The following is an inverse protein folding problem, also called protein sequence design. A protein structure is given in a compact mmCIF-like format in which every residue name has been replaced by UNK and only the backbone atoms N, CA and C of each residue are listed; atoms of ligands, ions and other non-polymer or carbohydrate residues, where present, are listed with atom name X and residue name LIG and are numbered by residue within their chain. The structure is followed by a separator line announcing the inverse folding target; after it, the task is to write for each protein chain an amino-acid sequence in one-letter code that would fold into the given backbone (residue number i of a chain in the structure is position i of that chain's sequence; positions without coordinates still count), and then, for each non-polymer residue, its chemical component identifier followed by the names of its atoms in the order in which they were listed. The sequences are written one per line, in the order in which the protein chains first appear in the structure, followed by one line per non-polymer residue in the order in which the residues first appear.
data_IF_656076421419
#
_entry.id   IF_656076421419
#
_cell.length_a   1.000
_cell.length_b   1.000
_cell.length_c   1.000
_cell.angle_alpha   90.00
_cell.angle_beta   90.00
_cell.angle_gamma   90.00
#
_symmetry.space_group_name_H-M   'P 1'
#
loop_
_entity.id
_entity.type
_entity.pdbx_description
1 polymer ?
#
# COMPACT_ATOMS: atom_id res chain seq x y z
N UNK A 1 -4.78 -17.72 -35.54
CA UNK A 1 -3.55 -16.71 -35.29
C UNK A 1 -4.71 -15.32 -34.92
N UNK A 2 -5.51 -14.64 -35.62
CA UNK A 2 -5.98 -13.33 -34.99
C UNK A 2 -7.57 -14.04 -33.90
N UNK A 3 -8.04 -14.42 -34.46
CA UNK A 3 -9.18 -14.93 -33.99
C UNK A 3 -9.26 -15.52 -32.52
N UNK A 4 -7.84 -16.12 -32.27
CA UNK A 4 -7.42 -16.70 -30.73
C UNK A 4 -6.82 -15.17 -30.21
N UNK A 5 -6.33 -14.41 -31.07
CA UNK A 5 -5.62 -13.33 -30.21
C UNK A 5 -6.52 -12.15 -29.63
N UNK A 6 -7.87 -12.26 -30.48
CA UNK A 6 -9.45 -11.41 -30.10
C UNK A 6 -9.68 -12.46 -29.52
N UNK A 7 -10.27 -13.27 -28.69
CA UNK A 7 -10.97 -13.92 -27.69
C UNK A 7 -10.25 -14.03 -26.77
N UNK A 8 -8.38 -13.84 -26.77
CA UNK A 8 -7.75 -13.72 -25.41
C UNK A 8 -7.98 -12.67 -24.60
N UNK A 9 -7.70 -11.27 -25.87
CA UNK A 9 -7.71 -10.08 -25.69
C UNK A 9 -8.95 -9.69 -24.92
N UNK A 10 -10.32 -9.80 -25.45
CA UNK A 10 -11.47 -9.82 -25.19
C UNK A 10 -12.38 -10.47 -23.81
N UNK A 11 -11.60 -11.75 -23.91
CA UNK A 11 -11.88 -12.80 -22.39
C UNK A 11 -11.19 -11.39 -21.08
N UNK A 12 -10.14 -11.30 -21.17
CA UNK A 12 -9.11 -10.60 -20.10
C UNK A 12 -9.44 -9.06 -20.00
N UNK A 13 -10.69 -8.33 -20.90
CA UNK A 13 -10.79 -7.01 -20.68
C UNK A 13 -12.39 -7.53 -20.28
N UNK A 14 -13.34 -8.37 -20.71
CA UNK A 14 -14.22 -8.72 -19.74
C UNK A 14 -14.17 -9.22 -18.07
N UNK A 15 -12.66 -9.70 -17.98
CA UNK A 15 -12.15 -10.49 -16.65
C UNK A 15 -12.06 -9.12 -15.92
N UNK A 16 -10.95 -8.12 -16.38
CA UNK A 16 -10.64 -6.80 -15.81
C UNK A 16 -11.90 -6.20 -15.26
N UNK A 17 -12.80 -5.83 -16.88
CA UNK A 17 -13.99 -4.79 -15.92
C UNK A 17 -14.70 -5.80 -15.11
N UNK A 18 -15.17 -6.88 -14.72
CA UNK A 18 -15.98 -7.78 -14.03
C UNK A 18 -15.18 -7.33 -12.53
N UNK A 19 -14.22 -7.48 -12.31
CA UNK A 19 -13.09 -7.28 -11.25
C UNK A 19 -13.24 -5.96 -10.84
N UNK A 20 -13.00 -5.14 -11.46
CA UNK A 20 -13.04 -3.32 -11.30
C UNK A 20 -14.39 -3.12 -10.92
N UNK A 21 -15.77 -3.51 -11.36
CA UNK A 21 -16.88 -3.29 -11.49
C UNK A 21 -17.00 -4.04 -9.80
N UNK A 22 -16.77 -5.02 -9.32
CA UNK A 22 -16.66 -5.67 -8.10
C UNK A 22 -16.12 -4.82 -7.17
N UNK A 23 -14.76 -4.32 -7.42
CA UNK A 23 -14.23 -3.66 -6.26
C UNK A 23 -15.19 -2.26 -6.49
N UNK A 24 -15.30 -1.46 -7.74
CA UNK A 24 -15.97 -0.21 -7.30
C UNK A 24 -17.37 -0.52 -6.55
N UNK A 25 -17.98 -1.58 -6.14
CA UNK A 25 -19.17 -1.99 -5.24
C UNK A 25 -18.77 -2.35 -3.97
N UNK A 26 -17.86 -2.68 -3.66
CA UNK A 26 -17.13 -2.92 -2.35
C UNK A 26 -16.68 -1.80 -1.45
N UNK A 27 -17.22 -2.35 -0.19
CA UNK A 27 -15.98 -1.46 0.46
C UNK A 27 -14.76 -1.63 1.03
N UNK A 28 -14.12 -0.84 1.23
CA UNK A 28 -12.99 -1.29 1.85
C UNK A 28 -12.79 -1.79 3.10
N UNK A 29 -13.81 -1.89 4.24
CA UNK A 29 -13.93 -2.07 5.33
C UNK A 29 -14.31 -3.52 5.01
N UNK A 30 -15.05 -4.21 4.11
CA UNK A 30 -15.69 -5.36 4.10
C UNK A 30 -15.14 -6.39 2.97
N UNK A 31 -14.57 -6.21 2.20
CA UNK A 31 -13.94 -7.08 1.13
C UNK A 31 -14.78 -8.18 0.58
N UNK A 32 -15.99 -7.90 -0.07
CA UNK A 32 -16.32 -9.27 -0.32
C UNK A 32 -16.23 -9.87 -1.75
N UNK A 33 -14.97 -9.73 -1.75
CA UNK A 33 -13.83 -10.55 -2.80
C UNK A 33 -13.87 -12.00 -2.28
N UNK A 34 -14.01 -12.79 -0.68
CA UNK A 34 -14.15 -13.58 -0.22
C UNK A 34 -15.30 -14.61 -0.18
N UNK A 35 -15.98 -14.10 -0.52
CA UNK A 35 -17.68 -14.38 -0.69
C UNK A 35 -18.51 -14.50 -2.18
N UNK A 36 -17.92 -13.52 -2.95
CA UNK A 36 -18.31 -13.74 -4.31
C UNK A 36 -17.83 -14.42 -5.43
N UNK A 37 -18.33 -15.27 -6.22
CA UNK A 37 -17.02 -15.37 -7.39
C UNK A 37 -17.18 -14.77 -7.94
N UNK A 38 -16.27 -14.10 -8.74
CA UNK A 38 -16.10 -12.88 -9.70
C UNK A 38 -16.06 -13.61 -10.84
N UNK A 39 -15.88 -14.82 -11.26
CA UNK A 39 -16.25 -15.58 -12.19
C UNK A 39 -17.04 -17.05 -11.85
N UNK A 40 -17.83 -17.49 -12.47
CA UNK A 40 -18.76 -19.00 -12.21
C UNK A 40 -17.61 -19.99 -12.36
N UNK A 41 -16.45 -20.07 -13.24
CA UNK A 41 -15.09 -21.00 -13.07
C UNK A 41 -14.00 -20.38 -11.72
N UNK A 42 -14.22 -19.51 -10.77
CA UNK A 42 -13.52 -19.59 -9.89
C UNK A 42 -13.64 -20.70 -8.91
N UNK A 43 -12.95 -21.43 -8.19
CA UNK A 43 -13.10 -21.87 -6.83
C UNK A 43 -12.75 -20.99 -5.97
N UNK A 44 -13.79 -20.79 -5.26
CA UNK A 44 -13.81 -19.96 -3.65
C UNK A 44 -12.71 -20.72 -2.84
N UNK A 45 -11.71 -20.42 -1.99
CA UNK A 45 -10.93 -21.60 -1.51
C UNK A 45 -11.99 -21.64 -0.14
N UNK A 46 -12.39 -23.06 0.26
CA UNK A 46 -12.87 -23.65 1.16
C UNK A 46 -13.17 -23.30 2.47
N UNK A 47 -13.77 -22.72 3.18
CA UNK A 47 -13.68 -22.36 4.69
C UNK A 47 -12.91 -23.34 5.59
N UNK A 48 -12.69 -24.31 5.82
CA UNK A 48 -12.30 -25.74 5.97
C UNK A 48 -10.65 -25.57 5.98
N UNK A 49 -10.44 -25.19 4.92
CA UNK A 49 -8.68 -25.90 4.73
C UNK A 49 -8.08 -23.95 4.31
N UNK A 50 -8.42 -23.21 5.26
CA UNK A 50 -8.28 -21.81 5.07
C UNK A 50 -8.06 -22.04 6.35
N UNK A 51 -8.95 -22.77 7.76
CA UNK A 51 -8.62 -22.83 9.10
C UNK A 51 -7.87 -23.63 9.46
N UNK A 52 -7.78 -25.03 8.40
CA UNK A 52 -5.99 -25.70 8.69
C UNK A 52 -5.21 -25.40 8.48
N UNK A 53 -4.96 -24.26 7.63
CA UNK A 53 -3.45 -23.59 7.45
C UNK A 53 -3.12 -22.93 8.41
N UNK A 54 -4.00 -22.09 8.77
CA UNK A 54 -3.80 -20.71 9.74
C UNK A 54 -3.44 -21.42 11.68
N UNK A 55 -3.19 -22.87 11.28
CA UNK A 55 -3.00 -23.61 12.44
C UNK A 55 -1.13 -23.92 12.44
N UNK A 56 -0.90 -23.73 11.51
CA UNK A 56 0.52 -24.38 11.42
C UNK A 56 1.20 -23.41 10.65
N UNK A 57 1.01 -22.36 10.63
CA UNK A 57 1.72 -20.82 10.43
C UNK A 57 3.04 -20.92 11.00
N UNK A 58 4.61 -20.78 10.35
CA UNK A 58 5.59 -20.30 11.35
C UNK A 58 5.56 -18.69 11.92
N UNK A 59 6.56 -18.47 12.98
CA UNK A 59 6.77 -17.26 13.07
C UNK A 59 7.40 -16.62 12.11
N UNK A 60 8.22 -16.96 11.29
CA UNK A 60 8.45 -15.72 10.30
C UNK A 60 7.26 -15.19 9.03
N UNK A 61 6.46 -16.60 9.04
CA UNK A 61 5.47 -16.31 7.94
C UNK A 61 3.87 -15.50 8.57
N UNK A 62 4.32 -15.68 10.00
CA UNK A 62 2.98 -14.74 10.30
C UNK A 62 3.82 -13.59 10.63
N UNK A 63 4.78 -13.19 11.02
CA UNK A 63 5.71 -11.82 10.87
C UNK A 63 5.41 -10.95 9.38
N UNK A 64 5.74 -12.21 8.01
CA UNK A 64 5.38 -12.19 6.87
C UNK A 64 4.01 -11.20 6.60
N UNK A 65 3.09 -11.63 6.90
CA UNK A 65 1.80 -11.69 7.07
C UNK A 65 1.14 -10.34 7.52
N UNK A 66 1.74 -10.03 8.91
CA UNK A 66 1.62 -8.77 9.90
C UNK A 66 2.14 -7.65 8.83
N UNK A 67 4.06 -7.99 8.13
CA UNK A 67 4.12 -6.64 7.41
C UNK A 67 3.70 -6.61 5.86
N UNK A 68 3.04 -7.15 5.49
CA UNK A 68 2.48 -7.65 4.31
C UNK A 68 0.63 -7.26 4.22
N UNK A 69 0.18 -7.03 5.45
CA UNK A 69 -1.32 -6.79 6.05
C UNK A 69 -1.86 -4.92 5.54
N UNK A 70 -1.58 -4.50 4.76
CA UNK A 70 -2.13 -2.98 4.40
C UNK A 70 -2.82 -2.45 5.33
N UNK A 71 -3.64 -2.90 5.87
CA UNK A 71 -4.41 -2.44 7.05
C UNK A 71 -3.48 -2.35 8.71
N UNK A 72 -2.26 -2.53 8.28
CA UNK A 72 -1.15 -2.41 9.57
C UNK A 72 -0.27 -2.09 9.45
N UNK A 73 -0.21 -0.83 9.62
CA UNK A 73 1.35 0.06 9.10
C UNK A 73 1.82 0.84 10.32
N UNK A 74 2.25 1.83 10.54
CA UNK A 74 2.85 3.02 11.47
C UNK A 74 1.91 3.11 12.30
N UNK A 75 0.99 3.48 12.54
CA UNK A 75 -0.60 3.85 12.76
C UNK A 75 -1.03 2.19 13.79
N UNK A 76 -1.31 1.52 13.21
CA UNK A 76 -1.69 0.48 13.78
C UNK A 76 -0.27 -0.22 14.80
N UNK A 77 1.26 -0.52 14.60
CA UNK A 77 2.18 -0.54 15.22
C UNK A 77 1.78 0.64 16.65
N UNK A 78 1.98 1.63 16.48
CA UNK A 78 1.71 2.64 17.47
C UNK A 78 0.69 2.33 18.59
N UNK A 79 -0.47 2.24 17.75
CA UNK A 79 -1.81 2.14 18.47
C UNK A 79 -1.50 0.89 19.95
N UNK A 80 -0.69 -1.04 18.90
CA UNK A 80 -0.52 -1.30 20.30
C UNK A 80 0.85 -1.05 20.85
N UNK A 81 1.59 -0.74 20.20
CA UNK A 81 2.44 0.08 21.55
C UNK A 81 1.98 0.91 23.21
N UNK A 82 0.83 1.95 22.69
CA UNK A 82 0.36 2.95 23.62
C UNK A 82 -0.81 1.39 24.29
N UNK A 83 -1.24 0.40 23.93
CA UNK A 83 -2.57 -0.38 24.53
C UNK A 83 -2.10 -1.60 25.34
N UNK A 84 -0.99 -1.92 24.65
CA UNK A 84 -0.10 -3.36 25.10
C UNK A 84 1.56 -3.53 25.41
N UNK A 85 2.07 -2.17 24.52
CA UNK A 85 3.48 -2.37 24.53
C UNK A 85 4.47 -1.96 26.20
N UNK A 86 4.09 -1.09 26.67
CA UNK A 86 3.94 0.17 27.71
C UNK A 86 3.75 -1.03 28.93
N UNK A 87 3.39 -2.29 28.82
CA UNK A 87 3.17 -3.14 29.82
C UNK A 87 4.33 -4.45 29.63
N UNK A 88 5.17 -3.97 29.25
CA UNK A 88 6.83 -5.10 28.94
C UNK A 88 6.63 -6.05 28.98
N UNK A 89 5.41 -7.32 29.05
CA UNK A 89 5.14 -8.46 29.24
C UNK A 89 6.43 -9.02 28.58
N UNK A 90 6.56 -9.30 27.59
CA UNK A 90 7.59 -9.69 26.57
C UNK A 90 9.31 -9.52 27.30
N UNK A 91 9.14 -7.94 27.50
CA UNK A 91 10.67 -7.98 27.94
C UNK A 91 11.07 -8.32 29.48
N UNK A 92 10.32 -8.53 30.08
CA UNK A 92 10.16 -8.99 30.97
C UNK A 92 9.97 -10.54 31.25
N UNK A 93 9.49 -11.23 30.35
CA UNK A 93 10.07 -12.29 30.32
C UNK A 93 10.85 -13.36 29.95
N UNK A 94 11.85 -12.17 28.77
CA UNK A 94 13.20 -13.06 28.59
C UNK A 94 14.61 -11.96 29.34
N UNK A 95 13.99 -11.25 30.28
CA UNK A 95 15.05 -10.69 31.38
C UNK A 95 15.89 -9.87 30.26
N UNK A 96 16.10 -8.79 28.98
CA UNK A 96 16.37 -8.54 28.14
C UNK A 96 16.20 -7.32 27.59
N UNK A 97 16.25 -6.24 27.82
CA UNK A 97 16.33 -4.78 27.63
C UNK A 97 16.44 -4.38 26.15
N UNK A 98 15.55 -4.08 25.57
CA UNK A 98 15.25 -3.83 24.50
C UNK A 98 14.91 -2.03 24.09
N UNK A 99 16.44 -1.56 23.68
CA UNK A 99 16.06 0.08 23.45
C UNK A 99 15.13 0.67 22.40
N UNK A 100 15.00 -0.24 21.00
CA UNK A 100 14.30 0.10 20.32
C UNK A 100 12.76 0.02 20.96
N UNK A 101 12.48 -0.92 21.39
CA UNK A 101 11.22 -1.46 22.37
C UNK A 101 10.75 -0.16 23.11
N UNK A 102 11.05 0.08 24.03
CA UNK A 102 10.89 1.16 25.00
C UNK A 102 11.06 2.78 24.41
N UNK A 103 12.46 3.04 23.66
CA UNK A 103 12.01 4.06 23.08
C UNK A 103 11.36 4.68 22.11
N UNK A 104 10.69 3.12 21.06
CA UNK A 104 9.83 3.16 19.89
C UNK A 104 8.32 3.46 20.75
N UNK A 105 8.04 2.97 22.06
CA UNK A 105 6.54 3.62 22.91
C UNK A 105 6.92 4.99 23.45
N UNK A 106 8.15 5.11 24.18
CA UNK A 106 8.27 6.22 24.80
C UNK A 106 8.26 7.74 23.83
N UNK A 107 9.15 7.48 22.77
CA UNK A 107 9.12 8.74 21.47
C UNK A 107 8.18 8.51 19.78
N UNK A 108 7.32 7.16 20.53
CA UNK A 108 6.31 7.33 18.70
C UNK A 108 6.89 7.02 18.10
N UNK A 109 8.19 6.01 17.87
CA UNK A 109 8.89 5.89 16.70
C UNK A 109 8.46 5.78 15.44
N UNK A 110 7.35 4.90 15.37
CA UNK A 110 6.27 4.91 14.28
C UNK A 110 5.67 6.37 13.74
N UNK A 111 5.37 7.07 14.43
CA UNK A 111 5.14 8.26 14.31
C UNK A 111 5.64 9.42 13.51
N UNK A 112 6.92 8.95 14.15
CA UNK A 112 8.11 9.61 14.00
C UNK A 112 8.77 9.52 12.59
N UNK A 113 8.91 8.33 11.77
CA UNK A 113 9.25 7.82 10.42
C UNK A 113 8.21 8.44 9.93
N UNK A 114 7.05 8.04 10.01
CA UNK A 114 6.12 8.45 9.39
C UNK A 114 6.42 10.32 8.82
N UNK A 115 6.67 10.91 9.98
CA UNK A 115 6.69 12.46 9.42
C UNK A 115 7.90 12.86 8.77
N UNK A 116 8.58 12.04 8.92
CA UNK A 116 10.38 12.32 8.28
C UNK A 116 9.94 11.89 6.68
N UNK A 117 8.95 11.07 6.51
CA UNK A 117 8.54 10.46 5.30
C UNK A 117 8.38 11.27 4.81
N UNK A 118 6.92 11.95 4.58
CA UNK A 118 6.46 13.04 4.63
C UNK A 118 7.04 14.46 3.87
N UNK A 119 8.03 14.64 5.69
CA UNK A 119 8.71 15.65 5.59
C UNK A 119 9.77 15.31 4.40
N UNK A 120 10.28 14.87 4.10
CA UNK A 120 11.42 14.68 3.16
C UNK A 120 10.71 14.42 1.51
N UNK A 121 9.65 14.07 1.63
CA UNK A 121 9.03 13.99 0.27
C UNK A 121 8.24 15.41 0.05
N UNK A 122 8.07 16.44 0.50
CA UNK A 122 7.29 17.45 0.99
C UNK A 122 8.77 18.41 0.61
N UNK A 123 10.05 18.25 1.09
CA UNK A 123 11.54 18.82 0.58
C UNK A 123 11.78 18.93 -0.68
N UNK A 124 11.84 17.46 -1.23
CA UNK A 124 12.15 17.35 -2.48
C UNK A 124 11.03 17.90 -3.67
N UNK A 125 10.14 17.86 -3.39
CA UNK A 125 9.02 18.48 -4.57
C UNK A 125 8.87 19.74 -4.19
N UNK A 126 8.99 20.49 -3.08
CA UNK A 126 9.51 21.89 -2.81
C UNK A 126 10.38 22.44 -3.47
N UNK A 127 11.64 21.91 -3.38
CA UNK A 127 12.86 22.61 -4.23
C UNK A 127 13.06 22.39 -5.14
N UNK A 128 12.03 21.51 -6.28
CA UNK A 128 11.95 20.80 -7.60
C UNK A 128 11.20 22.19 -8.16
N UNK A 129 9.53 22.12 -7.41
CA UNK A 129 8.77 23.17 -7.84
C UNK A 129 9.31 24.73 -8.27
N UNK A 130 10.51 25.07 -7.49
CA UNK A 130 10.83 26.35 -7.63
C UNK A 130 11.74 26.55 -8.86
N UNK A 131 12.34 25.46 -9.27
CA UNK A 131 13.07 25.48 -10.38
C UNK A 131 12.01 25.35 -11.60
N UNK A 132 11.24 24.69 -11.67
CA UNK A 132 10.18 24.53 -12.64
C UNK A 132 9.05 25.78 -13.25
N UNK A 133 8.86 26.68 -12.18
CA UNK A 133 8.06 27.71 -12.02
C UNK A 133 8.16 28.95 -13.33
N UNK A 134 9.12 28.29 -13.98
CA UNK A 134 9.68 29.80 -14.80
C UNK A 134 10.06 29.16 -15.96
N UNK A 135 9.65 27.42 -16.30
CA UNK A 135 9.75 26.97 -17.60
C UNK A 135 8.69 26.71 -18.48
N UNK A 136 8.82 26.53 -19.85
CA UNK A 136 7.75 26.81 -20.74
C UNK A 136 7.29 25.39 -20.79
N UNK A 137 5.97 25.28 -20.99
CA UNK A 137 5.34 23.63 -21.45
C UNK A 137 5.22 23.09 -22.73
N UNK A 138 6.41 22.05 -22.46
CA UNK A 138 6.75 20.92 -23.47
C UNK A 138 8.02 21.86 -24.37
N UNK A 139 8.93 22.06 -24.16
CA UNK A 139 10.20 22.34 -24.97
C UNK A 139 10.83 21.96 -25.88
N UNK A 140 10.97 20.28 -25.47
CA UNK A 140 11.40 19.43 -26.58
C UNK A 140 13.19 20.15 -27.12
N UNK A 141 13.73 20.17 -25.75
CA UNK A 141 15.22 20.59 -25.55
C UNK A 141 16.30 19.36 -25.31
N UNK A 142 15.13 18.35 -24.93
CA UNK A 142 16.56 17.44 -23.64
C UNK A 142 16.83 16.70 -24.72
N UNK A 143 18.12 16.50 -24.37
CA UNK A 143 19.27 15.00 -25.72
C UNK A 143 18.44 13.60 -25.53
N UNK A 144 18.72 12.99 -26.79
CA UNK A 144 18.45 11.63 -26.72
C UNK A 144 18.68 10.23 -25.73
N UNK A 145 19.91 10.96 -24.70
CA UNK A 145 20.36 10.19 -23.02
C UNK A 145 18.98 10.65 -22.52
N UNK A 146 18.58 11.75 -22.06
CA UNK A 146 17.64 12.17 -21.40
C UNK A 146 15.91 11.86 -21.57
N UNK A 147 15.83 11.47 -22.83
CA UNK A 147 14.75 11.27 -23.15
C UNK A 147 14.48 9.40 -22.81
N UNK A 148 15.64 9.05 -23.46
CA UNK A 148 16.12 7.57 -23.06
C UNK A 148 15.86 7.10 -21.47
N UNK A 149 16.70 7.95 -20.95
CA UNK A 149 16.16 7.74 -19.52
C UNK A 149 14.88 7.74 -18.64
N UNK A 150 14.29 9.12 -19.33
CA UNK A 150 12.76 9.22 -19.01
C UNK A 150 12.04 8.15 -19.02
N UNK A 151 12.24 7.84 -20.86
CA UNK A 151 11.87 6.59 -21.40
C UNK A 151 11.65 5.22 -20.22
N UNK A 152 12.83 4.46 -19.89
CA UNK A 152 13.09 3.81 -19.57
C UNK A 152 12.08 3.70 -17.94
N UNK A 153 12.31 4.57 -17.22
CA UNK A 153 12.11 4.81 -16.10
C UNK A 153 10.47 4.59 -15.89
N UNK A 154 9.67 5.46 -16.64
CA UNK A 154 8.32 5.46 -17.20
C UNK A 154 7.79 3.83 -17.65
N UNK A 155 9.12 2.97 -17.93
CA UNK A 155 8.40 1.59 -18.58
C UNK A 155 8.23 1.07 -17.14
N UNK A 156 9.48 1.17 -16.51
CA UNK A 156 9.69 0.26 -15.03
C UNK A 156 8.14 0.60 -14.58
N UNK A 157 7.77 2.01 -14.06
CA UNK A 157 6.68 2.53 -13.64
C UNK A 157 5.23 1.87 -13.95
N UNK A 158 5.37 1.68 -15.76
CA UNK A 158 4.30 0.95 -16.09
C UNK A 158 4.27 -0.24 -15.80
N UNK A 159 5.12 -0.89 -15.75
CA UNK A 159 5.30 -2.67 -14.99
C UNK A 159 4.74 -2.99 -13.45
N UNK A 160 4.78 -1.25 -12.80
CA UNK A 160 4.78 -1.44 -11.74
C UNK A 160 3.33 -1.12 -11.20
N UNK A 161 2.75 -0.39 -11.99
CA UNK A 161 1.49 0.03 -12.01
C UNK A 161 0.32 -1.18 -11.99
N UNK A 162 0.57 -1.84 -12.64
CA UNK A 162 -0.13 -3.45 -12.91
C UNK A 162 0.10 -4.26 -11.47
N UNK A 163 1.86 -4.52 -11.06
CA UNK A 163 1.51 -5.25 -9.80
C UNK A 163 1.05 -3.65 -8.52
N UNK A 164 0.74 -2.80 -8.62
CA UNK A 164 0.15 -1.97 -7.49
C UNK A 164 -1.53 -2.46 -7.56
N UNK A 165 -2.17 -2.89 -8.09
CA UNK A 165 -3.26 -3.40 -8.48
C UNK A 165 -3.32 -4.49 -7.63
N UNK A 166 -2.78 -5.53 -8.25
CA UNK A 166 -2.61 -6.81 -7.89
C UNK A 166 -2.14 -6.87 -6.47
N UNK A 167 -1.14 -6.28 -5.92
CA UNK A 167 -0.79 -5.68 -4.28
C UNK A 167 -2.19 -5.86 -3.72
N UNK A 168 -2.99 -4.96 -3.99
CA UNK A 168 -4.68 -4.40 -3.19
C UNK A 168 -5.26 -5.71 -3.49
N UNK A 169 -5.15 -6.58 -4.54
CA UNK A 169 -6.07 -7.44 -4.99
C UNK A 169 -5.31 -8.88 -4.00
N UNK A 170 -4.34 -9.34 -4.19
CA UNK A 170 -3.85 -10.34 -3.10
C UNK A 170 -3.76 -10.20 -2.05
N UNK A 171 -3.34 -8.71 -1.52
CA UNK A 171 -3.78 -8.63 0.43
C UNK A 171 -4.90 -8.46 1.17
N UNK A 172 -6.25 -8.52 -0.31
CA UNK A 172 -7.10 -8.65 0.27
C UNK A 172 -7.70 -9.87 0.37
N UNK A 173 -7.24 -11.31 -0.07
CA UNK A 173 -7.01 -12.56 0.22
C UNK A 173 -6.49 -13.15 1.58
N UNK A 174 -5.66 -12.66 2.37
CA UNK A 174 -5.10 -13.16 3.53
C UNK A 174 -6.23 -14.05 4.59
N UNK A 175 -5.60 -15.00 4.91
CA UNK A 175 -6.30 -15.87 5.65
C UNK A 175 -6.66 -15.07 7.23
N UNK A 176 -6.37 -14.23 8.09
CA UNK A 176 -5.90 -12.94 8.93
C UNK A 176 -5.82 -11.52 8.96
N UNK A 177 -6.49 -10.99 9.01
CA UNK A 177 -5.98 -9.63 8.58
C UNK A 177 -6.26 -8.16 10.13
N UNK A 178 -5.80 -7.53 10.05
CA UNK A 178 -6.84 -6.69 11.54
C UNK A 178 -7.92 -6.34 10.84
N UNK A 179 -8.99 -5.79 11.92
CA UNK A 179 -10.22 -5.87 12.10
C UNK A 179 -10.13 -4.17 11.42
N UNK A 180 -10.83 -4.27 10.48
CA UNK A 180 -11.26 -2.84 10.02
C UNK A 180 -12.09 -2.37 10.61
N UNK A 181 -12.41 -1.88 11.70
CA UNK A 181 -12.93 -1.18 12.78
C UNK A 181 -12.80 0.07 13.47
N UNK A 182 -11.12 0.35 13.18
CA UNK A 182 -10.98 1.55 13.53
C UNK A 182 -10.29 2.77 12.55
N UNK A 183 -10.38 3.90 13.43
CA UNK A 183 -9.51 4.77 11.97
C UNK A 183 -8.07 5.01 11.89
N UNK A 184 -7.65 4.15 12.43
CA UNK A 184 -5.97 3.44 12.54
C UNK A 184 -6.16 3.01 10.94
N UNK A 185 -6.34 1.99 11.38
CA UNK A 185 -6.53 0.75 10.03
C UNK A 185 -6.69 1.78 8.85
N UNK A 186 -7.95 2.13 8.68
CA UNK A 186 -8.45 2.98 7.47
C UNK A 186 -6.53 4.05 6.86
N UNK A 187 -6.41 4.64 8.12
CA UNK A 187 -5.15 5.67 7.97
C UNK A 187 -3.87 4.78 7.74
N UNK A 188 -3.52 3.53 7.95
CA UNK A 188 -2.62 2.61 7.35
C UNK A 188 -3.10 2.30 5.97
N UNK A 189 -3.96 1.85 5.70
CA UNK A 189 -4.22 1.63 4.38
C UNK A 189 -4.79 2.87 3.52
N UNK A 190 -4.70 3.81 3.94
CA UNK A 190 -4.36 4.91 2.81
C UNK A 190 -3.41 5.45 2.38
N UNK A 191 -2.21 5.15 3.54
CA UNK A 191 -0.99 5.56 3.83
C UNK A 191 -0.12 4.66 2.79
N UNK A 192 -0.76 3.84 2.80
CA UNK A 192 0.44 2.67 1.85
C UNK A 192 -0.38 2.49 0.74
N UNK A 193 -1.39 2.72 0.51
CA UNK A 193 -1.68 2.75 -1.45
C UNK A 193 -1.31 4.37 -1.56
N UNK A 194 -1.96 4.95 -0.96
CA UNK A 194 -2.00 6.57 -1.36
C UNK A 194 -0.77 7.31 -1.49
N UNK A 195 0.29 7.30 -0.46
CA UNK A 195 1.52 7.61 -0.62
C UNK A 195 1.93 7.17 -1.49
N UNK A 196 2.33 5.39 -1.62
CA UNK A 196 2.84 4.98 -2.97
C UNK A 196 2.53 5.89 -4.27
N UNK A 197 0.89 5.96 -4.62
CA UNK A 197 0.62 6.23 -5.61
C UNK A 197 1.07 7.75 -5.69
N UNK A 198 1.13 8.66 -4.98
CA UNK A 198 1.14 9.95 -4.44
C UNK A 198 2.71 10.07 -4.90
N UNK A 199 3.97 9.18 -4.60
CA UNK A 199 5.16 9.28 -4.53
C UNK A 199 5.83 8.78 -6.39
N UNK A 200 4.91 7.88 -7.02
CA UNK A 200 4.88 7.44 -8.21
C UNK A 200 4.47 8.60 -9.31
N UNK A 201 3.60 8.76 -8.91
CA UNK A 201 3.28 10.77 -9.47
C UNK A 201 3.74 11.41 -9.45
N UNK A 202 4.33 11.72 -8.72
CA UNK A 202 5.47 12.75 -8.17
C UNK A 202 6.96 12.58 -8.36
N UNK A 203 7.76 11.22 -8.68
CA UNK A 203 8.38 10.74 -9.15
C UNK A 203 8.89 10.92 -10.85
N UNK A 204 7.53 10.64 -11.40
CA UNK A 204 7.29 10.92 -13.19
C UNK A 204 7.55 12.64 -13.58
N UNK A 205 6.53 13.51 -12.17
CA UNK A 205 6.87 14.33 -12.41
C UNK A 205 8.16 15.55 -12.44
N UNK A 206 9.07 14.45 -11.26
CA UNK A 206 10.50 15.03 -10.70
C UNK A 206 11.62 14.29 -12.13
N UNK A 207 11.15 13.17 -12.58
CA UNK A 207 12.32 13.03 -13.61
C UNK A 207 12.35 13.70 -14.92
N UNK A 208 10.81 14.44 -15.25
CA UNK A 208 9.92 15.15 -16.41
C UNK A 208 10.57 16.28 -16.46
N UNK A 209 11.00 16.82 -15.07
CA UNK A 209 12.25 18.01 -14.77
C UNK A 209 13.26 18.22 -15.00
N UNK A 210 14.12 16.88 -14.12
CA UNK A 210 15.60 17.26 -14.44
C UNK A 210 15.88 17.70 -15.73
N UNK A 211 17.06 17.65 -15.50
CA UNK A 211 17.96 18.29 -16.68
C UNK A 211 18.89 17.84 -16.85
N UNK A 212 19.33 16.58 -16.08
CA UNK A 212 21.17 15.56 -16.17
C UNK A 212 20.26 14.11 -15.93
N UNK A 213 20.81 13.30 -16.68
CA UNK A 213 20.21 11.99 -16.39
C UNK A 213 20.57 11.66 -15.03
N UNK A 214 22.05 11.97 -14.07
CA UNK A 214 21.98 11.47 -12.78
C UNK A 214 21.02 11.72 -11.59
N UNK A 215 20.01 12.92 -12.11
CA UNK A 215 19.44 13.51 -10.84
C UNK A 215 18.39 12.83 -11.49
N UNK A 216 17.72 12.51 -12.41
CA UNK A 216 16.65 11.52 -12.62
C UNK A 216 16.78 10.11 -11.99
N UNK A 217 17.66 9.71 -11.64
CA UNK A 217 18.10 8.59 -11.55
C UNK A 217 18.19 8.46 -10.09
N UNK A 218 18.93 9.58 -9.61
CA UNK A 218 18.68 9.86 -7.76
C UNK A 218 17.67 10.18 -7.60
N UNK A 219 16.48 10.96 -8.07
CA UNK A 219 15.18 11.47 -7.72
C UNK A 219 14.19 10.09 -7.63
N UNK A 220 14.70 8.93 -8.76
CA UNK A 220 13.75 7.72 -8.81
C UNK A 220 14.19 6.98 -7.40
N UNK A 221 15.86 6.76 -7.32
CA UNK A 221 15.92 6.16 -6.34
C UNK A 221 15.63 6.61 -4.68
N UNK A 222 15.58 8.19 -4.70
CA UNK A 222 15.32 8.55 -3.56
C UNK A 222 14.04 8.47 -3.17
N UNK A 223 13.19 8.61 -4.52
CA UNK A 223 11.50 8.07 -4.04
C UNK A 223 11.12 6.83 -3.62
N UNK A 224 12.24 5.53 -4.64
CA UNK A 224 11.92 4.53 -3.93
C UNK A 224 12.10 4.17 -1.94
N UNK A 225 13.27 4.81 -2.01
CA UNK A 225 13.61 5.01 -1.01
C UNK A 225 12.53 5.24 0.22
N UNK A 226 12.21 6.40 0.08
CA UNK A 226 10.81 7.26 0.76
C UNK A 226 9.73 6.04 0.80
N UNK A 227 9.79 5.82 -0.19
CA UNK A 227 8.20 4.61 -0.55
C UNK A 227 8.46 3.36 0.79
N UNK A 228 9.75 3.12 0.96
CA UNK A 228 10.06 1.63 1.78
C UNK A 228 10.30 1.95 3.03
N UNK A 229 10.24 3.22 3.63
CA UNK A 229 11.13 3.34 4.89
C UNK A 229 9.99 3.16 5.69
N UNK A 230 8.40 2.96 5.99
CA UNK A 230 7.76 2.53 6.80
C UNK A 230 7.76 1.04 7.25
N UNK A 231 7.89 0.22 6.01
CA UNK A 231 7.76 -1.18 5.67
C UNK A 231 9.34 -1.82 6.51
N UNK A 232 10.54 -0.73 5.71
CA UNK A 232 12.13 -1.63 6.53
C UNK A 232 11.98 -1.16 7.81
N UNK A 233 10.75 -0.18 8.42
CA UNK A 233 11.03 0.36 9.90
C UNK A 233 10.19 -1.11 10.83
N UNK A 234 9.38 -1.62 10.12
CA UNK A 234 8.10 -2.45 10.62
C UNK A 234 9.60 -4.13 10.55
N UNK A 235 10.14 -4.09 9.37
CA UNK A 235 10.71 -5.15 9.28
C UNK A 235 11.57 -5.35 10.37
N UNK A 236 12.58 -4.11 10.44
CA UNK A 236 13.59 -3.76 11.48
C UNK A 236 13.31 -4.25 13.28
N UNK A 237 11.99 -3.96 13.57
CA UNK A 237 11.37 -3.82 14.62
C UNK A 237 10.97 -5.66 15.03
N UNK A 238 10.44 -5.35 14.06
CA UNK A 238 9.87 -7.57 14.14
C UNK A 238 11.15 -8.42 13.76
N UNK A 239 12.06 -8.02 13.60
CA UNK A 239 13.59 -8.89 13.69
C UNK A 239 14.10 -8.92 14.86
N UNK A 240 13.59 -7.63 15.26
CA UNK A 240 14.17 -7.19 16.72
C UNK A 240 13.55 -8.23 17.83
N UNK A 241 12.48 -8.28 17.82
CA UNK A 241 11.19 -8.43 18.90
C UNK A 241 10.58 -9.25 17.76
N UNK A 242 10.33 -10.61 17.48
CA UNK A 242 9.52 -11.40 17.04
C UNK A 242 8.39 -12.19 17.45
N UNK A 243 8.32 -11.79 18.85
CA UNK A 243 7.63 -12.49 19.68
C UNK A 243 6.85 -11.35 20.01
N UNK A 244 7.06 -10.10 19.75
CA UNK A 244 5.56 -9.01 19.41
C UNK A 244 4.87 -9.14 17.81
N UNK A 245 5.72 -9.47 17.73
CA UNK A 245 4.90 -9.71 16.28
C UNK A 245 4.14 -11.21 15.84
N UNK A 246 4.54 -11.92 16.93
CA UNK A 246 3.73 -13.40 17.27
C UNK A 246 2.28 -12.81 18.00
N UNK A 247 2.51 -11.97 19.10
CA UNK A 247 1.36 -11.38 19.55
C UNK A 247 0.21 -10.81 19.01
N UNK A 248 0.91 -9.68 18.31
CA UNK A 248 0.27 -9.01 17.35
C UNK A 248 -0.90 -10.14 16.39
N UNK A 249 -0.19 -11.28 15.62
CA UNK A 249 -1.01 -12.11 14.70
C UNK A 249 -1.92 -12.55 15.75
N UNK A 250 -1.67 -13.60 16.65
CA UNK A 250 -2.11 -14.03 17.43
C UNK A 250 -3.90 -13.60 18.03
N UNK A 251 -3.49 -12.17 18.73
CA UNK A 251 -4.39 -11.84 19.45
C UNK A 251 -5.23 -10.36 18.71
N UNK A 252 -4.81 -9.90 17.74
CA UNK A 252 -5.19 -8.97 17.11
C UNK A 252 -5.41 -9.19 15.67
N UNK A 253 -5.34 -9.70 15.28
CA UNK A 253 -5.47 -10.75 14.06
C UNK A 253 -6.75 -11.35 14.12
N UNK A 254 -7.43 -11.18 12.84
CA UNK A 254 -8.72 -11.62 12.81
C UNK A 254 -8.99 -12.88 11.42
N UNK A 255 -10.15 -13.50 11.32
CA UNK A 255 -10.28 -14.26 10.59
C UNK A 255 -11.20 -13.04 9.62
N UNK A 256 -11.43 -13.51 8.09
CA UNK A 256 -12.63 -12.68 7.33
C UNK A 256 -13.98 -12.53 8.03
N UNK A 257 -14.21 -13.92 8.67
CA UNK A 257 -15.79 -14.00 8.88
C UNK A 257 -16.21 -12.84 9.95
N UNK A 258 -15.18 -13.45 11.26
CA UNK A 258 -15.04 -12.56 12.22
C UNK A 258 -15.21 -11.16 12.02
N UNK A 259 -14.07 -10.70 11.22
CA UNK A 259 -13.97 -8.74 11.01
C UNK A 259 -15.32 -8.49 10.07
N UNK A 260 -15.78 -9.37 9.50
CA UNK A 260 -17.58 -9.37 8.74
C UNK A 260 -18.82 -9.05 9.92
N UNK A 261 -18.22 -9.64 10.75
CA UNK A 261 -19.36 -9.73 12.44
C UNK A 261 -18.79 -8.52 13.16
N UNK A 262 -17.60 -8.14 13.42
CA UNK A 262 -17.26 -6.95 14.05
C UNK A 262 -17.65 -5.83 13.41
N UNK A 263 -17.47 -5.81 12.37
CA UNK A 263 -18.01 -4.36 11.20
C UNK A 263 -19.85 -3.97 11.30
N UNK A 264 -20.29 -5.53 11.30
CA UNK A 264 -21.87 -5.13 11.24
C UNK A 264 -22.61 -5.11 12.69
N UNK A 265 -21.61 -5.27 13.62
CA UNK A 265 -21.76 -5.05 15.46
C UNK A 265 -21.65 -3.27 15.29
N UNK A 266 -20.23 -3.14 14.98
CA UNK A 266 -19.64 -1.50 14.84
C UNK A 266 -20.51 -0.77 14.46
N UNK A 267 -21.08 -0.67 12.89
CA UNK A 267 -21.63 -0.22 12.13
C UNK A 267 -23.26 0.52 12.78
N UNK A 268 -23.89 -0.40 14.08
CA UNK A 268 -24.86 0.49 15.03
C UNK A 268 -24.26 1.52 15.70
N UNK A 269 -23.04 1.77 15.76
CA UNK A 269 -22.65 3.04 16.38
C UNK A 269 -22.53 3.78 15.43
N UNK A 270 -23.06 5.48 15.99
CA UNK A 270 -22.71 6.82 15.10
C UNK A 270 -21.38 7.47 14.69
N UNK A 271 -19.98 6.96 15.59
CA UNK A 271 -19.53 7.22 15.43
C UNK A 271 -18.81 6.60 13.82
N UNK A 272 -18.45 5.04 14.06
CA UNK A 272 -18.28 4.29 12.86
C UNK A 272 -18.90 4.84 11.48
N UNK A 273 -20.28 4.82 12.01
CA UNK A 273 -21.26 5.31 10.64
C UNK A 273 -20.68 6.70 9.84
N UNK A 274 -20.22 7.25 11.02
CA UNK A 274 -19.59 8.53 10.57
C UNK A 274 -18.14 8.93 10.08
N UNK A 275 -17.25 7.38 10.46
CA UNK A 275 -16.08 7.40 10.26
C UNK A 275 -16.32 6.89 8.66
N UNK A 276 -17.03 5.91 8.34
CA UNK A 276 -17.18 5.08 7.33
C UNK A 276 -17.64 5.92 6.38
N UNK A 277 -18.51 7.08 6.28
CA UNK A 277 -19.17 8.12 4.99
C UNK A 277 -17.91 9.06 4.69
N UNK A 278 -16.94 9.17 5.68
CA UNK A 278 -15.86 9.94 5.61
C UNK A 278 -14.82 9.58 4.96
N UNK A 279 -14.36 8.69 5.12
CA UNK A 279 -13.28 7.64 4.29
C UNK A 279 -14.18 6.95 2.96
N UNK A 280 -15.30 6.86 2.92
CA UNK A 280 -15.82 6.40 1.20
C UNK A 280 -15.18 6.96 0.37
N UNK A 281 -15.21 8.18 0.27
CA UNK A 281 -14.87 9.36 -0.62
C UNK A 281 -13.02 8.98 -1.04
N UNK A 282 -12.77 9.36 -0.21
CA UNK A 282 -11.07 8.55 -0.41
C UNK A 282 -10.83 7.83 -0.92
N UNK A 283 -11.05 6.36 -0.65
CA UNK A 283 -11.10 5.25 -0.47
C UNK A 283 -11.53 4.98 -2.03
N UNK A 284 -12.75 5.28 -2.76
CA UNK A 284 -12.58 5.59 -3.79
C UNK A 284 -12.40 6.15 -4.89
N UNK A 285 -11.83 7.45 -4.27
CA UNK A 285 -10.80 7.93 -5.45
C UNK A 285 -9.21 7.24 -5.50
N UNK A 286 -8.89 6.45 -4.48
CA UNK A 286 -7.88 6.00 -4.07
C UNK A 286 -7.94 4.82 -5.24
N UNK A 287 -9.33 3.87 -5.35
CA UNK A 287 -9.23 2.86 -6.36
C UNK A 287 -9.44 3.06 -8.01
N UNK A 288 -10.20 4.78 -8.09
CA UNK A 288 -10.24 4.90 -9.31
C UNK A 288 -8.84 5.54 -9.50
N UNK A 289 -8.20 6.04 -8.83
CA UNK A 289 -6.79 6.73 -9.01
C UNK A 289 -5.56 5.79 -9.54
N UNK A 290 -5.78 4.46 -8.89
CA UNK A 290 -4.66 2.96 -9.05
C UNK A 290 -5.25 2.16 -10.06
N UNK A 291 -6.93 2.14 -10.49
CA UNK A 291 -7.23 1.69 -11.95
C UNK A 291 -6.26 3.11 -13.18
N UNK A 292 -6.57 4.54 -12.86
CA UNK A 292 -6.18 5.17 -14.10
C UNK A 292 -4.57 5.36 -14.13
N UNK A 293 -3.94 4.83 -13.08
CA UNK A 293 -1.98 4.84 -12.86
C UNK A 293 -1.42 4.41 -14.29
N UNK A 294 -2.10 3.31 -14.80
CA UNK A 294 -1.07 2.54 -15.38
C UNK A 294 -1.15 3.34 -17.24
N UNK A 295 -2.79 3.83 -17.45
CA UNK A 295 -3.25 4.46 -18.54
C UNK A 295 -2.36 5.84 -18.75
N UNK A 296 -2.33 6.20 -17.17
CA UNK A 296 -1.75 8.06 -17.32
C UNK A 296 -0.02 7.42 -17.35
N UNK A 297 0.60 6.61 -16.76
CA UNK A 297 2.01 6.14 -17.24
C UNK A 297 2.55 5.87 -19.04
N UNK A 298 1.37 5.52 -19.04
CA UNK A 298 1.33 4.98 -20.94
C UNK A 298 1.11 6.42 -21.26
N UNK A 299 -0.06 7.62 -21.01
CA UNK A 299 0.16 8.63 -21.78
C UNK A 299 1.14 9.47 -21.66
N UNK A 300 2.16 9.62 -20.14
CA UNK A 300 2.82 10.42 -19.88
C UNK A 300 4.59 10.05 -20.76
N UNK A 301 4.42 8.79 -20.91
CA UNK A 301 5.18 7.55 -21.57
C UNK A 301 5.81 8.42 -22.93
N UNK A 302 4.53 8.28 -23.39
CA UNK A 302 4.57 8.55 -25.19
C UNK A 302 4.64 10.64 -25.25
N UNK A 303 3.71 11.20 -24.43
CA UNK A 303 3.75 12.88 -24.97
C UNK A 303 5.11 13.22 -24.01
N UNK A 304 5.62 12.80 -22.54
CA UNK A 304 6.43 13.23 -21.77
C UNK A 304 7.31 12.87 -22.72
N UNK A 305 7.67 12.11 -22.76
CA UNK A 305 9.21 11.61 -23.99
C UNK A 305 9.37 12.80 -25.19
N UNK A 306 8.15 12.86 -26.00
CA UNK A 306 8.15 13.49 -26.96
C UNK A 306 8.55 15.08 -26.39
N UNK A 307 8.18 15.92 -24.97
CA UNK A 307 8.11 17.38 -24.94
C UNK A 307 9.00 17.32 -23.89
N UNK A 308 10.02 16.46 -24.10
CA UNK A 308 10.96 15.99 -22.88
C UNK A 308 11.76 17.09 -23.73
#
# INVERSE_FOLDING_TARGET
MCYALCSIIGENLYFVGSHVKAKFNDDLLTGKEHTRKIIPDCHTPSPQRMLTLAREVSLEEKIGIIIDDPKFGMFGLFKYQIQKGYKNKVLKQHNTVYCSHIFSSMFALPLLVFVAQWMMWIAIVSSQYKDYINKNTCPNEATIENKMIFFAILLIYFVKSFFLWDNLTDRTRLNRMTPAIDVWVLLDTIQEYGFNLIIYATNIWLVYVADSPGDMVMDALAMEFIMNLDNEFMTMYFNCLPEVGEEIYDNDFVTYRDNVLLIEHEKRKCCFSCMQKSFYIPFKLLVFSLFLFPILCLGVMITGTYCK
#
